data_IF_344511964102
#
_entry.id   IF_344511964102
#
_cell.length_a   1.000
_cell.length_b   1.000
_cell.length_c   1.000
_cell.angle_alpha   90.00
_cell.angle_beta   90.00
_cell.angle_gamma   90.00
#
_symmetry.space_group_name_H-M   'P 1'
#
loop_
_entity.id
_entity.type
_entity.pdbx_description
1 polymer ?
#
# COMPACT_ATOMS: atom_id res chain seq x y z
N UNK A 1 -13.00 -0.11 -6.69
CA UNK A 1 -13.46 -1.02 -5.54
C UNK A 1 -12.76 -0.02 -4.52
N UNK A 2 -13.76 -0.71 -3.65
CA UNK A 2 -13.67 0.29 -1.84
C UNK A 2 -12.38 -0.20 -1.44
N UNK A 3 -11.81 0.26 -0.74
CA UNK A 3 -10.68 0.32 0.26
C UNK A 3 -10.97 0.45 1.60
N UNK A 4 -11.47 -0.89 2.50
CA UNK A 4 -11.84 -0.86 3.64
C UNK A 4 -10.89 -1.14 5.16
N UNK A 5 -10.49 -0.39 5.73
CA UNK A 5 -9.72 -0.37 7.07
C UNK A 5 -10.06 -1.20 8.24
N UNK A 6 -10.15 -2.69 8.68
CA UNK A 6 -9.78 -2.98 9.18
C UNK A 6 -9.49 -2.48 10.42
N UNK A 7 -9.44 -3.44 12.13
CA UNK A 7 -8.69 -2.79 13.14
C UNK A 7 -7.35 -2.53 13.08
N UNK A 8 -6.42 -3.44 12.20
CA UNK A 8 -4.91 -4.40 11.80
C UNK A 8 -4.84 -4.29 9.88
N UNK A 9 -4.98 -3.09 9.63
CA UNK A 9 -4.85 -2.31 7.80
C UNK A 9 -5.81 -2.63 7.21
N UNK A 10 -5.73 -2.80 5.78
CA UNK A 10 -6.53 -3.40 4.92
C UNK A 10 -6.43 -4.35 4.84
N UNK A 11 -7.13 -5.24 4.28
CA UNK A 11 -7.40 -6.69 4.04
C UNK A 11 -8.36 -7.22 2.45
N UNK A 12 -8.23 -8.01 1.40
CA UNK A 12 -8.66 -8.16 0.52
C UNK A 12 -8.37 -9.59 -0.24
N UNK A 13 -9.08 -10.01 -1.27
CA UNK A 13 -8.97 -11.13 -1.96
C UNK A 13 -8.03 -10.70 -3.39
N UNK A 14 -6.80 -11.15 -3.87
CA UNK A 14 -6.13 -10.81 -4.59
C UNK A 14 -6.92 -11.08 -5.79
N UNK A 15 -6.88 -10.55 -6.89
CA UNK A 15 -7.54 -9.96 -8.35
C UNK A 15 -8.57 -9.40 -7.83
N UNK A 16 -9.68 -9.89 -6.92
CA UNK A 16 -10.65 -9.11 -6.80
C UNK A 16 -10.80 -7.67 -5.85
N UNK A 17 -10.46 -7.64 -4.69
CA UNK A 17 -10.24 -6.21 -3.87
C UNK A 17 -8.51 -5.51 -3.82
N UNK A 18 -8.09 -6.63 -3.35
CA UNK A 18 -6.58 -6.70 -3.30
C UNK A 18 -5.88 -6.68 -4.68
N UNK A 19 -5.69 -5.29 -5.86
CA UNK A 19 -5.52 -5.12 -7.07
C UNK A 19 -4.11 -4.06 -7.15
N UNK A 20 -3.41 -4.20 -7.70
CA UNK A 20 -2.23 -3.27 -8.05
C UNK A 20 -2.63 -1.86 -7.93
N UNK A 21 -3.92 -1.35 -8.66
CA UNK A 21 -4.31 -0.19 -8.20
C UNK A 21 -4.59 -0.06 -7.14
N UNK A 22 -5.48 -0.74 -6.31
CA UNK A 22 -6.10 -0.40 -5.16
C UNK A 22 -4.50 -0.29 -4.17
N UNK A 23 -3.67 -1.08 -4.05
CA UNK A 23 -2.35 -0.89 -3.72
C UNK A 23 -1.72 0.29 -3.99
N UNK A 24 -1.42 0.49 -5.18
CA UNK A 24 -0.67 2.42 -5.32
C UNK A 24 -2.12 3.06 -4.90
N UNK A 25 -2.71 2.95 -4.70
CA UNK A 25 -4.53 3.99 -4.54
C UNK A 25 -3.72 4.12 -2.91
N UNK A 26 -3.77 3.07 -2.09
CA UNK A 26 -3.65 2.89 -0.70
C UNK A 26 -2.43 3.96 -0.13
N UNK A 27 -1.16 3.12 -1.12
CA UNK A 27 0.04 3.86 -0.57
C UNK A 27 0.57 5.16 -1.19
N UNK A 28 0.02 5.86 -2.26
CA UNK A 28 -0.20 6.91 -2.50
C UNK A 28 -0.83 8.04 -1.78
N UNK A 29 -1.92 7.17 -0.88
CA UNK A 29 -2.72 8.18 0.10
C UNK A 29 -1.93 8.45 1.13
N UNK A 30 -1.15 7.01 1.87
CA UNK A 30 -0.05 7.17 2.94
C UNK A 30 0.73 7.84 2.81
N UNK A 31 1.68 8.73 1.38
CA UNK A 31 2.60 9.21 0.77
C UNK A 31 2.60 10.55 1.45
N UNK A 32 1.02 10.59 0.75
CA UNK A 32 0.62 12.24 1.00
C UNK A 32 0.66 12.41 2.72
N UNK A 33 0.10 11.72 3.35
CA UNK A 33 -0.30 11.96 5.17
C UNK A 33 0.76 12.04 5.34
N UNK A 34 2.31 11.33 5.10
CA UNK A 34 3.29 11.64 5.90
C UNK A 34 3.73 13.19 5.56
N UNK A 35 3.58 12.92 3.81
CA UNK A 35 4.29 14.17 3.74
C UNK A 35 3.43 15.67 4.70
N UNK A 36 2.55 15.74 5.00
CA UNK A 36 1.11 16.53 5.32
C UNK A 36 1.58 16.12 7.13
N UNK A 37 2.21 15.50 7.66
CA UNK A 37 2.38 15.32 9.12
C UNK A 37 3.60 15.73 9.19
N UNK A 38 4.97 16.42 8.13
CA UNK A 38 5.84 16.93 8.51
C UNK A 38 7.29 16.11 8.30
N UNK A 39 6.95 14.64 7.94
CA UNK A 39 7.89 13.34 7.21
C UNK A 39 8.68 14.08 5.87
N UNK A 40 8.85 15.31 5.86
CA UNK A 40 9.26 15.18 3.86
C UNK A 40 10.75 14.80 3.86
N UNK A 41 11.47 13.95 3.17
CA UNK A 41 12.65 13.37 2.87
C UNK A 41 12.91 12.58 3.66
N UNK A 42 11.72 11.89 4.64
CA UNK A 42 12.58 10.90 5.05
C UNK A 42 12.40 9.15 4.87
N UNK A 43 12.88 7.88 4.95
CA UNK A 43 12.62 7.01 3.97
C UNK A 43 11.57 6.22 5.01
N UNK A 44 10.86 5.07 3.76
CA UNK A 44 9.92 4.74 4.33
C UNK A 44 10.26 3.46 3.89
N UNK A 45 10.00 2.18 4.72
CA UNK A 45 10.09 1.02 4.44
C UNK A 45 9.07 -0.05 4.13
N UNK A 46 9.13 -0.83 2.81
CA UNK A 46 8.01 -1.42 2.47
C UNK A 46 8.75 -2.99 2.58
N UNK A 47 7.59 -3.07 3.41
CA UNK A 47 7.88 -5.21 3.51
C UNK A 47 6.99 -6.09 2.94
N UNK A 48 7.17 -7.09 2.42
CA UNK A 48 6.06 -8.28 2.42
C UNK A 48 6.52 -9.68 2.59
N UNK A 49 5.40 -10.31 2.68
CA UNK A 49 5.51 -12.26 2.66
C UNK A 49 5.79 -12.75 1.58
N UNK A 50 5.67 -13.69 1.45
CA UNK A 50 5.50 -15.19 0.93
C UNK A 50 3.94 -15.80 -0.26
N UNK A 51 3.32 -14.46 0.13
CA UNK A 51 1.80 -14.62 -0.59
C UNK A 51 2.25 -14.47 -2.55
N UNK A 52 1.17 -14.81 -3.17
CA UNK A 52 1.58 -14.85 -4.45
C UNK A 52 1.32 -13.46 -5.18
N UNK A 53 2.69 -13.28 -5.78
CA UNK A 53 2.29 -11.48 -5.87
C UNK A 53 3.15 -10.59 -5.23
N UNK A 54 3.61 -11.14 -4.03
CA UNK A 54 4.04 -10.15 -2.70
C UNK A 54 4.80 -9.24 -3.11
N UNK A 55 5.60 -9.83 -3.85
CA UNK A 55 7.01 -8.54 -4.66
C UNK A 55 6.87 -8.04 -5.28
N UNK A 56 5.53 -8.04 -6.43
CA UNK A 56 5.09 -6.99 -7.07
C UNK A 56 4.47 -6.30 -6.39
N UNK A 57 3.13 -6.39 -5.75
CA UNK A 57 2.76 -5.52 -4.84
C UNK A 57 3.71 -4.28 -3.97
N UNK A 58 4.94 -5.10 -3.55
CA UNK A 58 5.48 -4.19 -2.83
C UNK A 58 6.35 -3.20 -3.55
N UNK A 59 6.77 -3.84 -4.92
CA UNK A 59 7.44 -3.19 -5.94
C UNK A 59 6.21 -2.02 -6.30
N UNK A 60 5.05 -1.87 -6.73
CA UNK A 60 4.03 -1.32 -6.93
C UNK A 60 3.65 -0.10 -5.77
N UNK A 61 4.17 -0.68 -4.55
CA UNK A 61 3.54 0.22 -3.43
C UNK A 61 4.90 1.54 -3.06
N UNK A 62 6.06 0.85 -3.78
CA UNK A 62 7.30 1.80 -3.80
C UNK A 62 7.21 2.90 -5.20
N UNK A 63 6.70 2.57 -6.25
CA UNK A 63 6.34 3.46 -7.19
C UNK A 63 5.80 4.39 -7.48
N UNK A 64 5.40 4.90 -6.39
CA UNK A 64 4.10 6.08 -5.81
C UNK A 64 4.90 7.25 -4.99
#
# INVERSE_FOLDING_TARGET
MTIKFGTDGWRGRIAEDYTFDNVRRCAQAFARYILEDGHAGESVVVGYDKRFASEHFAAAAAEV
#
